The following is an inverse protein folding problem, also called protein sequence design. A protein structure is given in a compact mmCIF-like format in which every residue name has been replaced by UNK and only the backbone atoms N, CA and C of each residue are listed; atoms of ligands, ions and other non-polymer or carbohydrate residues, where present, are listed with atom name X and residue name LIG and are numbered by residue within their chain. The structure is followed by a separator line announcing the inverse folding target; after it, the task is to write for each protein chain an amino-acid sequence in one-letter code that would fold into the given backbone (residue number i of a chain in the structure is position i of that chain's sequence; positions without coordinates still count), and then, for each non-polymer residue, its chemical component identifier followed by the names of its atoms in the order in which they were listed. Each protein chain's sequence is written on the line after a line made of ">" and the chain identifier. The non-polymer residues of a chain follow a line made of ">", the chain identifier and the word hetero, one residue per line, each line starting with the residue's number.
data_IF_379080492118
#
_entry.id   IF_379080492118
#
_cell.length_a   1.000
_cell.length_b   1.000
_cell.length_c   1.000
_cell.angle_alpha   90.00
_cell.angle_beta   90.00
_cell.angle_gamma   90.00
#
_symmetry.space_group_name_H-M   'P 1'
#
loop_
_entity.id
_entity.type
_entity.pdbx_description
1 polymer ?
#
# COMPACT_ATOMS: atom_id res chain seq x y z
N UNK A 1 15.85 6.75 6.49
CA UNK A 1 15.06 6.38 5.70
C UNK A 1 14.66 7.33 4.46
N UNK A 2 14.72 6.62 3.21
CA UNK A 2 14.45 7.15 2.19
C UNK A 2 13.30 8.19 1.61
N UNK A 3 13.16 9.02 0.69
CA UNK A 3 11.81 9.16 0.26
C UNK A 3 11.34 7.82 -0.40
N UNK A 4 11.59 7.46 -0.95
CA UNK A 4 11.00 6.19 -1.77
C UNK A 4 10.47 4.96 -0.83
N UNK A 5 11.55 4.77 0.36
CA UNK A 5 11.45 3.92 1.69
C UNK A 5 10.17 3.99 2.04
N UNK A 6 9.96 5.50 2.34
CA UNK A 6 8.83 6.26 3.34
C UNK A 6 7.35 5.60 2.69
N UNK A 7 7.44 6.14 1.11
CA UNK A 7 6.39 5.46 0.38
C UNK A 7 6.12 4.10 -0.10
N UNK A 8 6.95 3.42 0.34
CA UNK A 8 6.28 1.72 0.71
C UNK A 8 5.79 1.58 1.37
N UNK A 9 6.37 2.09 2.93
CA UNK A 9 6.32 1.81 4.33
C UNK A 9 4.80 2.13 4.26
N UNK A 10 4.46 3.22 4.04
CA UNK A 10 3.00 4.27 3.93
C UNK A 10 2.39 3.18 2.85
N UNK A 11 2.57 3.06 2.01
CA UNK A 11 1.58 1.88 0.79
C UNK A 11 1.55 0.26 1.69
N UNK A 12 2.61 -0.51 2.43
CA UNK A 12 2.70 -1.59 2.92
C UNK A 12 1.61 -1.74 3.84
N UNK A 13 1.39 -0.48 4.89
CA UNK A 13 0.76 0.00 5.86
C UNK A 13 -0.64 -0.01 5.75
N UNK A 14 -0.71 1.15 4.38
CA UNK A 14 -2.33 1.58 4.08
C UNK A 14 -2.43 0.08 3.80
N UNK A 15 -2.04 -1.23 3.33
CA UNK A 15 -2.73 -2.50 3.24
C UNK A 15 -2.94 -3.68 3.53
N UNK A 16 -2.48 -2.89 4.65
CA UNK A 16 -2.62 -4.13 5.81
C UNK A 16 -0.95 -4.86 5.95
N UNK A 17 -0.26 -4.76 5.49
CA UNK A 17 1.45 -5.41 5.39
C UNK A 17 2.77 -4.53 6.16
N UNK A 18 3.18 -5.56 6.46
CA UNK A 18 4.43 -4.93 7.10
C UNK A 18 5.67 -4.90 6.00
N UNK A 19 6.78 -3.71 5.69
CA UNK A 19 7.77 -3.86 4.81
C UNK A 19 8.92 -4.93 5.74
N UNK A 20 8.89 -6.03 4.69
CA UNK A 20 9.96 -6.53 5.37
C UNK A 20 11.38 -6.30 4.82
N UNK A 21 11.87 -4.58 4.22
CA UNK A 21 12.75 -4.51 3.88
C UNK A 21 13.32 -4.96 2.26
N UNK A 22 14.37 -4.36 1.60
CA UNK A 22 14.97 -4.05 0.62
C UNK A 22 15.51 -5.34 0.08
N UNK A 23 14.49 -5.92 -1.39
CA UNK A 23 15.29 -7.16 -1.83
C UNK A 23 16.14 -7.24 -2.88
N UNK A 24 16.00 -6.11 -3.99
CA UNK A 24 17.33 -5.55 -4.67
C UNK A 24 17.25 -4.07 -5.18
N UNK A 25 18.61 -3.43 -6.26
CA UNK A 25 18.74 -2.52 -6.67
C UNK A 25 19.14 -3.04 -8.00
N UNK A 26 17.53 -2.29 -9.01
CA UNK A 26 18.18 -2.22 -10.57
C UNK A 26 18.40 -1.09 -11.06
N UNK A 27 19.18 -0.74 -12.11
CA UNK A 27 19.39 0.56 -12.66
C UNK A 27 18.02 1.31 -12.61
N UNK A 28 16.50 0.75 -13.04
CA UNK A 28 15.44 1.07 -13.04
C UNK A 28 14.73 1.44 -12.19
N UNK A 29 15.46 1.08 -10.95
CA UNK A 29 13.39 0.46 -10.06
C UNK A 29 14.71 0.05 -8.51
N UNK A 30 13.53 -0.06 -7.24
CA UNK A 30 14.18 -0.63 -6.28
C UNK A 30 13.01 -1.88 -5.83
N UNK A 31 12.82 -2.74 -5.40
CA UNK A 31 12.06 -4.11 -4.64
C UNK A 31 12.32 -4.20 -3.31
N UNK A 32 10.86 -4.12 -2.84
CA UNK A 32 10.70 -4.76 -1.06
C UNK A 32 10.25 -6.00 -1.06
N UNK A 33 10.42 -6.80 -0.16
CA UNK A 33 9.72 -7.64 0.14
C UNK A 33 8.56 -7.29 1.44
N UNK A 34 6.97 -7.93 1.52
CA UNK A 34 6.14 -7.61 2.24
C UNK A 34 6.20 -8.75 2.86
N UNK A 35 5.08 -8.45 4.35
CA UNK A 35 4.86 -9.66 5.38
C UNK A 35 4.04 -11.05 4.55
N UNK A 36 3.03 -10.90 3.69
CA UNK A 36 2.71 -11.97 2.61
C UNK A 36 2.94 -12.13 1.63
N UNK A 37 4.04 -12.36 1.34
CA UNK A 37 4.93 -13.38 -0.27
C UNK A 37 5.10 -12.10 -1.20
N UNK A 38 4.15 -10.87 -0.79
CA UNK A 38 3.97 -10.03 -1.87
C UNK A 38 5.72 -9.16 -2.15
N UNK A 39 5.82 -8.72 -3.36
CA UNK A 39 7.04 -7.39 -3.53
C UNK A 39 6.07 -6.22 -4.12
N UNK A 40 6.98 -4.88 -3.15
CA UNK A 40 6.66 -3.73 -3.53
C UNK A 40 7.55 -3.20 -4.62
N UNK A 41 7.38 -3.12 -5.91
CA UNK A 41 8.64 -2.28 -6.70
C UNK A 41 8.19 -0.76 -7.23
N UNK A 42 9.28 0.09 -6.54
CA UNK A 42 9.15 1.21 -7.06
C UNK A 42 10.06 1.58 -8.45
N UNK A 43 9.39 1.84 -9.74
CA UNK A 43 10.36 2.02 -10.96
C UNK A 43 9.95 3.21 -11.30
N UNK A 44 11.02 3.79 -12.15
CA UNK A 44 11.45 4.69 -13.02
C UNK A 44 10.53 4.55 -14.91
N UNK A 45 10.82 2.98 -14.98
CA UNK A 45 10.81 2.97 -16.09
C UNK A 45 9.16 2.83 -16.50
N UNK A 46 8.49 4.42 -17.27
CA UNK A 46 7.40 4.25 -17.57
C UNK A 46 6.49 2.87 -18.43
N UNK A 47 7.16 2.37 -19.41
CA UNK A 47 7.44 1.18 -20.46
C UNK A 47 6.73 -0.38 -19.41
N UNK A 48 7.69 -0.51 -18.65
CA UNK A 48 7.58 -1.55 -17.45
C UNK A 48 5.66 -1.36 -16.97
N UNK A 49 5.89 0.07 -15.82
CA UNK A 49 4.63 0.31 -15.37
C UNK A 49 3.28 0.40 -16.27
N UNK A 50 3.65 0.38 -17.43
CA UNK A 50 2.43 0.35 -18.69
C UNK A 50 2.22 -0.94 -19.42
N UNK A 51 2.90 -1.50 -19.37
CA UNK A 51 2.91 -3.02 -19.69
C UNK A 51 2.46 -3.90 -18.62
N UNK A 52 2.91 -3.97 -17.57
CA UNK A 52 2.09 -4.01 -16.34
C UNK A 52 1.08 -4.07 -15.67
N UNK A 53 0.42 -2.67 -16.19
CA UNK A 53 -1.03 -2.55 -15.84
C UNK A 53 -2.19 -3.44 -16.93
N UNK A 54 -1.64 -3.82 -18.20
CA UNK A 54 -2.26 -4.20 -19.72
C UNK A 54 -2.46 -5.56 -18.68
N UNK A 55 -2.09 -6.08 -17.95
CA UNK A 55 -1.88 -7.43 -17.30
C UNK A 55 -2.52 -7.35 -15.96
N UNK A 56 -2.96 -6.00 -15.58
CA UNK A 56 -3.26 -6.09 -14.18
C UNK A 56 -4.55 -6.95 -13.89
N UNK A 57 -4.99 -7.40 -12.71
CA UNK A 57 -6.26 -8.44 -12.98
C UNK A 57 -6.48 -9.40 -14.01
N UNK A 58 -5.33 -9.70 -14.36
CA UNK A 58 -5.41 -11.09 -15.27
C UNK A 58 -5.43 -12.52 -14.51
N UNK A 59 -6.05 -13.32 -14.71
CA UNK A 59 -6.25 -14.67 -14.12
C UNK A 59 -5.24 -15.90 -14.79
N UNK A 60 -4.07 -15.46 -15.69
CA UNK A 60 -3.80 -16.44 -16.01
C UNK A 60 -2.40 -16.95 -15.27
N UNK A 61 -2.00 -18.32 -14.95
CA UNK A 61 -0.72 -18.98 -14.45
C UNK A 61 0.79 -18.57 -14.68
N UNK A 62 0.66 -18.19 -15.98
CA UNK A 62 1.56 -17.67 -16.72
C UNK A 62 2.10 -16.23 -16.86
N UNK A 63 1.22 -15.47 -16.23
CA UNK A 63 1.35 -14.20 -16.21
C UNK A 63 1.36 -13.96 -14.20
N UNK A 64 2.77 -12.58 -14.33
CA UNK A 64 2.68 -12.37 -12.46
C UNK A 64 1.53 -11.73 -12.29
N UNK A 65 1.08 -12.34 -11.15
CA UNK A 65 -0.01 -11.59 -10.27
C UNK A 65 0.18 -10.14 -9.99
N UNK A 66 -0.87 -9.21 -10.49
CA UNK A 66 0.03 -7.83 -10.07
C UNK A 66 -1.73 -7.36 -9.39
N UNK A 67 -1.14 -7.38 -7.61
CA UNK A 67 -2.28 -6.81 -6.96
C UNK A 67 -2.67 -5.17 -6.41
N UNK A 68 -1.37 -4.70 -7.05
CA UNK A 68 -1.88 -3.10 -6.98
C UNK A 68 -0.93 -2.67 -7.56
N UNK A 69 -1.85 -1.04 -8.22
CA UNK A 69 -0.62 -0.21 -9.02
C UNK A 69 -0.52 0.98 -8.24
N UNK A 70 -0.01 1.86 -8.54
CA UNK A 70 -0.03 3.71 -7.79
C UNK A 70 0.61 4.08 -8.48
N UNK A 71 0.04 5.39 -9.05
CA UNK A 71 1.12 6.87 -9.22
C UNK A 71 1.16 7.55 -8.07
N UNK A 72 2.00 8.26 -7.41
CA UNK A 72 2.20 8.45 -6.16
C UNK A 72 1.94 9.84 -7.02
N UNK A 73 1.37 10.85 -5.90
CA UNK A 73 1.40 12.24 -6.03
C UNK A 73 2.70 13.09 -6.32
N UNK A 74 3.75 12.53 -6.01
CA UNK A 74 5.14 13.38 -6.40
C UNK A 74 5.58 12.51 -7.96
N UNK A 75 5.42 12.00 -8.22
CA UNK A 75 5.28 11.45 -9.63
C UNK A 75 5.93 9.89 -9.69
N UNK A 76 6.49 9.11 -8.33
CA UNK A 76 6.64 8.02 -8.49
C UNK A 76 5.46 6.69 -9.23
N UNK A 77 6.47 5.28 -9.80
CA UNK A 77 5.59 4.80 -10.20
C UNK A 77 5.45 3.39 -9.24
N UNK A 78 4.78 2.73 -8.56
CA UNK A 78 4.41 1.77 -7.33
C UNK A 78 3.38 0.21 -8.12
N UNK A 79 4.26 -0.57 -8.15
CA UNK A 79 3.65 -1.68 -8.64
C UNK A 79 3.83 -2.95 -7.36
N UNK A 80 2.85 -3.35 -7.30
CA UNK A 80 2.58 -4.80 -6.07
C UNK A 80 2.41 -5.79 -6.60
N UNK A 81 3.45 -7.00 -6.65
CA UNK A 81 2.34 -8.35 -7.51
C UNK A 81 3.40 -9.12 -6.37
N UNK A 82 3.23 -10.52 -6.85
CA UNK A 82 3.50 -11.76 -6.13
C UNK A 82 5.03 -11.76 -6.54
N UNK A 83 5.73 -12.65 -4.98
CA UNK A 83 7.11 -12.95 -5.12
C UNK A 83 7.39 -14.23 -6.37
N UNK A 84 8.40 -13.47 -6.76
CA UNK A 84 9.03 -14.57 -7.98
C UNK A 84 10.32 -14.88 -7.51
N UNK A 85 10.67 -16.73 -7.16
CA UNK A 85 11.73 -16.83 -7.10
C UNK A 85 13.03 -16.75 -8.28
N UNK A 86 14.14 -16.54 -7.97
CA UNK A 86 14.76 -16.15 -9.37
C UNK A 86 15.73 -17.24 -9.34
N UNK A 87 15.75 -18.08 -8.29
CA UNK A 87 17.32 -18.61 -7.76
C UNK A 87 17.83 -19.61 -8.53
N UNK A 88 16.98 -20.49 -9.59
CA UNK A 88 17.37 -21.26 -10.83
C UNK A 88 17.61 -20.50 -12.00
N UNK A 89 16.88 -19.53 -12.04
CA UNK A 89 16.45 -19.18 -13.74
C UNK A 89 17.86 -18.86 -14.78
N UNK A 90 19.16 -18.52 -14.14
CA UNK A 90 20.32 -18.63 -14.38
C UNK A 90 20.77 -19.70 -14.96
N UNK A 91 20.53 -21.04 -14.41
CA UNK A 91 21.28 -22.40 -14.97
C UNK A 91 20.29 -23.00 -15.49
N UNK A 92 19.44 -22.79 -16.05
CA UNK A 92 18.52 -23.39 -16.59
C UNK A 92 18.05 -22.58 -18.11
N UNK A 93 18.14 -21.26 -17.80
CA UNK A 93 18.50 -20.08 -19.04
C UNK A 93 19.35 -20.55 -19.79
N UNK A 94 20.55 -20.86 -19.39
CA UNK A 94 22.42 -21.70 -20.15
C UNK A 94 21.44 -22.56 -20.87
N UNK A 95 20.84 -23.25 -20.21
CA UNK A 95 20.56 -24.57 -21.09
C UNK A 95 20.28 -24.63 -22.13
N UNK A 96 18.56 -23.84 -21.87
CA UNK A 96 18.16 -23.10 -23.26
C UNK A 96 18.87 -22.53 -24.26
N UNK A 97 20.14 -21.58 -24.22
CA UNK A 97 20.66 -20.88 -25.03
C UNK A 97 21.74 -22.17 -25.59
N UNK A 98 22.22 -22.83 -24.61
CA UNK A 98 22.74 -23.91 -25.32
C UNK A 98 22.07 -24.94 -26.19
N UNK A 99 20.91 -24.95 -26.13
CA UNK A 99 20.07 -26.15 -27.09
C UNK A 99 19.56 -24.94 -28.21
N UNK A 100 19.26 -23.92 -27.93
CA UNK A 100 19.34 -22.75 -28.91
C UNK A 100 20.11 -22.61 -30.24
N UNK A 101 21.08 -22.45 -29.57
CA UNK A 101 22.35 -22.64 -30.58
C UNK A 101 22.75 -23.87 -31.12
N UNK A 102 21.97 -25.13 -30.49
CA UNK A 102 22.39 -26.55 -31.46
C UNK A 102 20.92 -26.37 -32.68
N UNK A 103 20.07 -25.87 -32.04
CA UNK A 103 18.80 -25.51 -33.15
C UNK A 103 19.04 -24.64 -34.42
N UNK A 104 20.18 -24.04 -34.25
CA UNK A 104 20.54 -23.16 -34.89
C UNK A 104 19.02 -21.67 -34.81
N UNK A 105 18.39 -21.68 -33.40
CA UNK A 105 17.29 -20.20 -33.58
C UNK A 105 17.55 -19.66 -32.04
N UNK A 106 16.78 -18.54 -32.29
CA UNK A 106 16.49 -18.19 -31.18
C UNK A 106 15.81 -18.47 -30.15
N UNK A 107 16.00 -18.19 -28.77
CA UNK A 107 15.44 -18.71 -27.75
C UNK A 107 13.73 -18.84 -27.35
N UNK A 108 13.83 -17.95 -28.17
CA UNK A 108 12.08 -17.94 -28.59
C UNK A 108 11.34 -18.90 -29.09
N UNK A 109 12.22 -19.67 -30.25
CA UNK A 109 11.66 -20.47 -31.22
C UNK A 109 11.99 -21.92 -30.89
N UNK A 110 12.46 -21.48 -30.01
CA UNK A 110 13.38 -23.02 -29.39
C UNK A 110 12.08 -24.12 -29.56
N UNK A 111 12.46 -25.14 -29.98
CA UNK A 111 11.82 -26.58 -29.81
C UNK A 111 12.22 -27.68 -28.72
N UNK A 112 11.53 -27.00 -27.54
CA UNK A 112 12.31 -27.71 -26.36
C UNK A 112 11.81 -29.13 -25.85
N UNK A 113 10.60 -29.72 -27.03
CA UNK A 113 10.33 -31.12 -27.29
C UNK A 113 11.39 -31.85 -27.69
N UNK A 114 12.34 -31.07 -28.33
CA UNK A 114 13.75 -31.88 -29.00
C UNK A 114 15.11 -31.24 -28.31
N UNK A 115 16.12 -32.71 -28.24
CA UNK A 115 17.16 -31.92 -27.43
C UNK A 115 17.64 -32.50 -26.09
N UNK A 116 18.67 -32.47 -25.53
CA UNK A 116 19.11 -32.82 -24.61
C UNK A 116 18.79 -32.13 -23.16
N UNK A 117 17.43 -30.98 -22.70
CA UNK A 117 17.42 -30.53 -22.19
C UNK A 117 17.07 -31.48 -20.61
N UNK A 118 17.25 -30.79 -19.61
CA UNK A 118 16.84 -31.71 -18.47
C UNK A 118 15.47 -31.55 -18.47
N UNK A 119 14.63 -32.21 -17.53
CA UNK A 119 13.15 -32.20 -17.67
C UNK A 119 12.82 -30.89 -16.81
N UNK A 120 13.51 -29.95 -16.04
CA UNK A 120 13.62 -28.42 -15.37
C UNK A 120 13.72 -27.44 -16.49
N UNK A 121 14.61 -28.12 -17.27
CA UNK A 121 14.77 -27.21 -18.80
C UNK A 121 13.63 -27.04 -19.74
N UNK A 122 13.36 -28.11 -19.55
CA UNK A 122 12.22 -28.31 -20.58
C UNK A 122 10.68 -27.76 -20.14
N UNK A 123 10.64 -27.79 -18.73
CA UNK A 123 9.38 -27.10 -18.23
C UNK A 123 9.33 -25.45 -17.92
N UNK A 124 10.75 -25.21 -18.05
CA UNK A 124 11.33 -23.69 -17.81
C UNK A 124 10.89 -23.00 -19.43
N UNK A 125 11.27 -23.77 -20.59
CA UNK A 125 10.97 -23.12 -21.67
C UNK A 125 9.58 -23.26 -22.11
N UNK A 126 8.88 -24.19 -21.53
CA UNK A 126 7.51 -24.61 -21.98
C UNK A 126 6.54 -23.84 -21.18
N UNK A 127 7.19 -23.05 -20.21
CA UNK A 127 6.08 -22.08 -19.48
C UNK A 127 6.58 -20.90 -19.86
N UNK A 128 7.74 -20.41 -20.49
CA UNK A 128 8.06 -19.15 -20.61
C UNK A 128 7.16 -18.80 -22.12
N UNK A 129 7.28 -19.86 -23.16
CA UNK A 129 6.39 -19.87 -24.10
C UNK A 129 4.99 -19.40 -24.17
N UNK A 130 4.77 -20.29 -23.22
CA UNK A 130 3.21 -20.11 -22.49
C UNK A 130 3.25 -18.33 -22.25
N UNK A 131 4.12 -18.05 -21.00
CA UNK A 131 3.78 -15.90 -20.87
C UNK A 131 3.88 -15.57 -21.81
N UNK A 132 5.08 -15.62 -22.78
CA UNK A 132 4.47 -14.86 -23.92
C UNK A 132 3.77 -14.72 -24.75
N UNK A 133 2.88 -16.15 -24.65
CA UNK A 133 1.47 -16.25 -25.20
C UNK A 133 0.48 -15.42 -24.93
N UNK A 134 0.53 -15.72 -23.12
CA UNK A 134 -0.62 -14.72 -22.55
C UNK A 134 -0.38 -13.57 -22.54
N UNK A 135 1.14 -12.77 -22.48
CA UNK A 135 1.35 -11.76 -22.75
C UNK A 135 0.84 -10.64 -24.45
N UNK A 136 1.29 -11.79 -25.24
CA UNK A 136 0.34 -11.66 -26.52
C UNK A 136 -0.79 -11.03 -26.68
N UNK A 137 -1.64 -12.13 -25.90
CA UNK A 137 -2.84 -11.67 -25.75
C UNK A 137 -3.69 -10.84 -24.81
N UNK A 138 -2.83 -9.86 -24.60
CA UNK A 138 -2.75 -8.64 -23.66
C UNK A 138 -2.36 -7.48 -24.68
N UNK A 139 -1.60 -8.02 -25.71
CA UNK A 139 -1.16 -6.33 -26.69
C UNK A 139 0.24 -6.51 -26.61
N UNK A 140 1.06 -7.35 -25.90
CA UNK A 140 2.70 -6.88 -25.60
C UNK A 140 3.33 -8.08 -26.75
N UNK A 141 3.93 -7.83 -26.92
CA UNK A 141 4.66 -7.98 -27.99
C UNK A 141 6.10 -8.18 -28.19
N UNK A 142 6.93 -7.51 -27.39
CA UNK A 142 8.33 -7.11 -26.90
C UNK A 142 8.51 -7.71 -25.52
N UNK A 143 9.56 -8.37 -25.46
CA UNK A 143 9.88 -9.69 -24.34
C UNK A 143 11.03 -8.98 -23.98
N UNK A 144 11.51 -9.09 -22.89
CA UNK A 144 12.88 -8.64 -22.07
C UNK A 144 13.32 -10.21 -21.64
N UNK A 145 13.59 -11.11 -22.72
CA UNK A 145 13.92 -12.80 -21.79
C UNK A 145 15.08 -12.85 -21.39
N UNK A 146 15.29 -12.57 -20.39
CA UNK A 146 16.67 -12.44 -19.56
C UNK A 146 16.11 -13.43 -18.32
N UNK A 147 17.68 -13.81 -17.39
CA UNK A 147 17.32 -14.72 -16.22
C UNK A 147 16.75 -13.87 -14.85
N UNK A 148 16.93 -12.61 -14.56
CA UNK A 148 16.86 -11.96 -13.90
C UNK A 148 15.31 -11.41 -14.24
N UNK A 149 14.39 -11.49 -15.20
CA UNK A 149 14.03 -10.93 -15.65
C UNK A 149 12.06 -12.39 -15.68
N UNK A 150 12.92 -13.93 -15.30
CA UNK A 150 11.85 -14.66 -15.44
C UNK A 150 12.12 -15.58 -13.67
N UNK A 151 11.00 -15.54 -13.59
CA UNK A 151 10.66 -16.60 -12.04
C UNK A 151 9.62 -17.07 -11.61
N UNK A 152 9.75 -18.38 -10.52
CA UNK A 152 8.81 -19.01 -10.62
C UNK A 152 7.83 -18.91 -9.20
N UNK A 153 6.76 -18.54 -9.95
CA UNK A 153 5.40 -18.00 -8.59
C UNK A 153 5.21 -19.22 -7.69
N UNK A 154 3.87 -19.08 -7.33
CA UNK A 154 4.05 -19.78 -5.87
C UNK A 154 3.16 -21.21 -6.27
N UNK A 155 2.67 -21.30 -8.02
CA UNK A 155 2.38 -22.81 -8.39
C UNK A 155 3.52 -23.57 -9.23
N UNK A 156 4.39 -22.83 -9.19
CA UNK A 156 5.86 -23.84 -9.37
C UNK A 156 6.06 -23.72 -11.16
N UNK A 157 5.31 -22.35 -11.51
CA UNK A 157 5.49 -22.17 -12.69
C UNK A 157 6.53 -21.04 -13.21
N UNK A 158 6.89 -20.66 -14.17
CA UNK A 158 7.83 -20.18 -14.72
C UNK A 158 7.58 -18.82 -15.63
N UNK A 159 7.28 -17.44 -14.81
CA UNK A 159 6.79 -16.32 -15.67
C UNK A 159 7.67 -14.94 -15.89
N UNK A 160 7.38 -14.65 -16.76
CA UNK A 160 7.97 -13.56 -17.14
C UNK A 160 7.43 -12.55 -16.63
N UNK A 161 8.11 -11.47 -15.65
CA UNK A 161 8.33 -10.52 -15.31
C UNK A 161 9.33 -9.41 -15.95
N UNK A 162 8.92 -7.72 -15.28
CA UNK A 162 9.69 -6.93 -15.64
C UNK A 162 9.76 -6.63 -17.05
N UNK A 163 9.06 -7.01 -18.03
CA UNK A 163 8.93 -6.91 -19.22
C UNK A 163 8.47 -5.40 -19.26
N UNK A 164 9.80 -5.06 -20.64
CA UNK A 164 10.02 -3.71 -20.64
C UNK A 164 10.20 -3.30 -22.55
N UNK A 165 10.00 -1.92 -23.09
CA UNK A 165 10.25 -1.93 -24.41
C UNK A 165 11.81 -0.95 -24.88
N UNK A 166 12.40 -2.19 -24.46
CA UNK A 166 13.96 -1.35 -24.52
C UNK A 166 14.19 -0.42 -25.94
N UNK A 167 13.16 -0.78 -26.62
CA UNK A 167 13.27 0.39 -28.22
C UNK A 167 12.71 1.57 -28.11
N UNK A 168 11.53 1.68 -27.16
CA UNK A 168 10.88 2.92 -27.21
C UNK A 168 11.96 3.81 -26.36
N UNK A 169 12.40 4.68 -26.87
CA UNK A 169 13.34 5.88 -26.40
C UNK A 169 12.08 6.92 -25.27
N UNK A 170 10.91 6.92 -25.72
CA UNK A 170 9.50 7.75 -24.68
C UNK A 170 9.02 6.82 -24.63
N UNK A 171 7.84 6.74 -23.49
CA UNK A 171 6.31 6.48 -23.09
C UNK A 171 5.84 6.80 -24.04
N UNK A 172 3.85 6.57 -24.48
CA UNK A 172 3.38 7.15 -25.00
C UNK A 172 2.72 7.51 -23.47
N UNK A 173 2.41 9.44 -23.64
CA UNK A 173 2.45 10.05 -22.84
C UNK A 173 0.60 10.14 -22.62
N UNK A 174 0.03 10.18 -23.61
CA UNK A 174 -1.45 10.11 -23.55
C UNK A 174 -1.97 8.66 -23.01
N UNK A 175 -1.50 7.73 -23.34
CA UNK A 175 -1.71 6.08 -22.91
C UNK A 175 -1.63 6.09 -21.42
N UNK A 176 -0.10 6.81 -20.74
CA UNK A 176 0.24 7.04 -19.66
C UNK A 176 -0.82 8.12 -18.55
N UNK A 177 -1.44 9.52 -19.36
CA UNK A 177 -1.80 9.91 -18.32
C UNK A 177 -3.76 8.95 -18.75
N UNK A 178 -3.77 7.85 -19.07
CA UNK A 178 -5.03 7.91 -19.23
C UNK A 178 -5.05 6.42 -18.25
N UNK A 179 -3.75 5.15 -18.32
CA UNK A 179 -3.80 4.61 -16.86
C UNK A 179 -3.94 5.16 -15.64
N UNK A 180 -3.24 6.42 -15.58
CA UNK A 180 -3.28 7.13 -14.64
C UNK A 180 -4.53 7.77 -14.14
N UNK A 181 -5.11 7.71 -14.42
CA UNK A 181 -6.53 8.48 -14.52
C UNK A 181 -7.72 6.92 -14.08
N UNK A 182 -7.51 5.91 -15.07
CA UNK A 182 -8.09 5.00 -14.38
C UNK A 182 -7.60 4.40 -12.91
N UNK A 183 -6.41 4.40 -12.78
CA UNK A 183 -6.17 3.82 -11.73
C UNK A 183 -6.16 4.98 -10.80
N UNK A 184 -6.35 6.05 -10.53
CA UNK A 184 -7.03 7.04 -9.49
C UNK A 184 -8.78 6.75 -9.56
N UNK A 185 -9.26 6.41 -10.44
CA UNK A 185 -10.57 6.14 -10.49
C UNK A 185 -11.01 5.12 -8.96
N UNK A 186 -10.42 4.43 -8.86
CA UNK A 186 -10.06 2.96 -7.88
C UNK A 186 -9.95 3.66 -6.37
N UNK A 187 -9.56 4.69 -6.16
CA UNK A 187 -9.91 5.71 -5.24
C UNK A 187 -11.00 6.65 -5.07
N UNK A 188 -11.87 6.97 -6.16
CA UNK A 188 -12.42 8.20 -6.06
C UNK A 188 -14.18 7.46 -4.97
N UNK A 189 -13.84 8.51 -4.12
CA UNK A 189 -15.13 8.40 -3.34
C UNK A 189 -16.36 9.01 -3.86
N UNK A 190 -17.33 7.82 -4.18
CA UNK A 190 -18.84 8.65 -4.91
C UNK A 190 -19.42 9.22 -3.66
N UNK A 191 -19.63 8.38 -2.41
CA UNK A 191 -19.98 9.07 -0.99
C UNK A 191 -18.99 9.03 0.02
N UNK A 192 -18.94 9.11 1.23
CA UNK A 192 -18.46 9.73 2.36
C UNK A 192 -17.99 7.75 2.93
N UNK A 193 -17.26 7.33 2.90
CA UNK A 193 -17.12 5.94 3.56
C UNK A 193 -16.59 5.89 4.60
N UNK A 194 -17.73 5.00 5.32
CA UNK A 194 -17.97 4.73 6.54
C UNK A 194 -17.07 3.56 6.94
N UNK A 195 -16.29 3.63 7.51
CA UNK A 195 -15.44 2.33 8.60
C UNK A 195 -15.83 2.00 9.97
N UNK A 196 -16.01 0.70 10.57
CA UNK A 196 -16.48 0.74 11.77
C UNK A 196 -15.23 -0.15 12.63
N UNK A 197 -14.50 0.00 13.59
CA UNK A 197 -13.71 -0.98 14.19
C UNK A 197 -12.83 -0.86 13.50
N UNK A 198 -12.08 0.62 13.07
CA UNK A 198 -10.47 0.89 12.51
C UNK A 198 -9.59 1.08 13.55
N UNK A 199 -8.36 0.35 13.86
CA UNK A 199 -7.34 0.78 14.91
C UNK A 199 -7.29 2.07 15.09
N UNK A 200 -7.05 2.64 16.26
CA UNK A 200 -6.46 3.86 16.38
C UNK A 200 -5.07 4.21 15.99
N UNK A 201 -4.07 3.19 16.23
CA UNK A 201 -2.58 2.89 15.53
C UNK A 201 -2.26 3.66 13.91
N UNK A 202 -3.65 3.30 13.25
CA UNK A 202 -3.54 3.44 12.09
C UNK A 202 -3.90 5.65 11.62
N UNK A 203 -4.22 5.74 12.83
CA UNK A 203 -4.61 7.19 12.39
C UNK A 203 -3.30 8.03 12.76
N UNK A 204 -2.76 8.95 11.49
CA UNK A 204 -2.12 10.05 11.92
C UNK A 204 -2.61 11.65 12.08
N UNK A 205 -2.24 11.66 13.33
CA UNK A 205 -2.91 13.03 14.62
C UNK A 205 -1.31 14.23 14.30
N UNK A 206 -2.13 15.26 13.70
CA UNK A 206 -1.31 16.31 14.06
C UNK A 206 -1.26 16.72 15.90
N UNK A 207 0.10 16.69 16.27
CA UNK A 207 0.29 16.66 17.77
C UNK A 207 0.15 17.93 18.26
N UNK A 208 0.06 18.90 17.48
CA UNK A 208 -0.18 20.40 18.27
C UNK A 208 -2.02 20.45 18.90
N UNK A 209 -2.92 19.90 17.31
CA UNK A 209 -4.02 20.01 17.26
C UNK A 209 -4.18 18.83 18.72
N UNK A 210 -3.89 17.75 18.73
CA UNK A 210 -4.20 16.61 20.35
C UNK A 210 -3.57 17.18 21.23
N UNK A 211 -2.58 18.11 21.61
CA UNK A 211 -2.41 18.43 22.38
C UNK A 211 -3.24 19.90 23.13
N UNK A 212 -3.73 20.89 22.05
CA UNK A 212 -5.16 21.60 22.59
C UNK A 212 -6.06 20.97 23.04
N UNK A 213 -6.67 19.64 21.88
CA UNK A 213 -8.03 18.70 22.78
C UNK A 213 -7.16 18.62 24.02
N UNK A 214 -6.33 17.61 24.30
CA UNK A 214 -5.89 17.41 25.96
C UNK A 214 -6.07 18.77 26.68
N UNK A 215 -5.38 19.61 27.02
CA UNK A 215 -5.79 21.17 27.82
C UNK A 215 -7.28 21.27 27.47
N UNK A 216 -7.90 21.16 26.49
CA UNK A 216 -9.78 21.53 25.89
C UNK A 216 -10.02 20.49 27.13
N UNK A 217 -9.98 19.07 27.45
CA UNK A 217 -10.40 18.15 28.04
C UNK A 217 -9.99 17.59 29.57
N UNK A 218 -8.96 18.49 29.93
CA UNK A 218 -8.71 18.92 31.38
C UNK A 218 -9.18 20.00 32.06
N UNK A 219 -9.93 20.90 30.97
CA UNK A 219 -10.89 22.03 31.60
C UNK A 219 -11.92 21.83 31.47
N UNK A 220 -12.06 20.71 31.43
CA UNK A 220 -13.59 20.16 31.50
C UNK A 220 -14.36 19.87 30.08
N UNK A 221 -14.07 20.83 29.00
CA UNK A 221 -14.71 20.86 27.32
C UNK A 221 -14.44 19.45 27.20
N UNK A 222 -15.34 18.74 27.58
CA UNK A 222 -15.09 17.39 26.84
C UNK A 222 -16.17 17.66 25.41
N UNK A 223 -15.85 16.03 24.39
CA UNK A 223 -16.46 16.34 23.09
C UNK A 223 -18.33 16.57 23.37
N UNK A 224 -18.77 17.31 22.32
CA UNK A 224 -20.19 17.78 22.17
C UNK A 224 -21.25 17.05 21.76
N UNK A 225 -20.62 16.41 20.52
CA UNK A 225 -20.40 15.42 19.67
C UNK A 225 -20.77 13.94 19.54
N UNK A 226 -21.38 12.69 19.69
CA UNK A 226 -21.46 12.03 19.44
C UNK A 226 -21.14 11.47 18.19
N UNK A 227 -20.47 10.26 17.81
CA UNK A 227 -20.20 10.12 16.05
C UNK A 227 -18.56 9.43 15.86
N UNK A 228 -18.65 8.91 14.75
CA UNK A 228 -16.96 8.74 14.01
C UNK A 228 -15.99 9.94 14.23
N UNK A 229 -14.68 9.48 13.81
CA UNK A 229 -13.70 10.17 13.70
C UNK A 229 -13.65 11.00 12.39
N UNK A 230 -13.36 12.19 11.69
CA UNK A 230 -13.63 12.48 10.74
C UNK A 230 -12.07 12.55 10.27
N UNK A 231 -11.81 11.67 9.08
CA UNK A 231 -10.69 10.97 8.54
C UNK A 231 -10.67 11.92 7.05
N UNK A 232 -9.37 12.17 6.44
CA UNK A 232 -9.32 11.93 5.34
C UNK A 232 -7.85 10.75 5.11
N UNK A 233 -7.79 10.04 3.53
CA UNK A 233 -6.26 9.67 2.87
C UNK A 233 -5.82 10.49 2.57
N UNK A 234 -4.21 11.23 2.74
CA UNK A 234 -3.42 12.07 2.42
C UNK A 234 -2.55 11.55 1.33
N UNK A 235 -1.78 12.67 0.54
CA UNK A 235 -1.17 12.22 -0.77
C UNK A 235 -0.55 10.96 -0.23
N UNK A 236 0.45 10.55 1.00
CA UNK A 236 0.86 9.46 0.82
C UNK A 236 0.40 8.01 1.32
N UNK A 237 -1.19 7.81 1.16
CA UNK A 237 -2.12 6.97 1.76
C UNK A 237 -2.32 6.92 3.33
N UNK A 238 -1.52 7.32 4.23
CA UNK A 238 -1.95 7.35 6.05
C UNK A 238 -3.21 8.44 5.82
N UNK A 239 -3.85 7.24 6.91
CA UNK A 239 -5.43 7.84 7.21
C UNK A 239 -5.18 8.90 8.21
N UNK A 240 -5.31 10.38 7.70
CA UNK A 240 -4.83 11.32 8.61
C UNK A 240 -6.38 11.87 9.17
N UNK A 241 -6.20 12.11 10.61
CA UNK A 241 -7.69 12.94 11.17
C UNK A 241 -7.99 13.78 11.39
N UNK A 242 -8.69 14.67 10.47
CA UNK A 242 -9.50 16.47 10.38
C UNK A 242 -10.33 16.74 11.19
N UNK A 243 -10.99 15.75 11.84
CA UNK A 243 -11.95 16.56 12.73
C UNK A 243 -12.68 15.49 14.09
N UNK A 244 -12.63 16.07 15.05
CA UNK A 244 -13.08 14.57 16.08
C UNK A 244 -11.47 14.49 17.11
N UNK A 245 -10.69 15.60 17.02
CA UNK A 245 -9.74 15.71 17.77
C UNK A 245 -10.06 15.11 19.40
N UNK A 246 -11.21 15.74 19.95
CA UNK A 246 -11.27 15.74 21.41
C UNK A 246 -12.04 14.25 21.49
N UNK A 247 -12.67 13.65 20.55
CA UNK A 247 -13.47 12.51 20.70
C UNK A 247 -12.05 11.52 20.75
N UNK A 248 -11.46 12.01 20.17
CA UNK A 248 -10.42 10.91 19.76
C UNK A 248 -9.15 10.50 21.39
N UNK A 249 -8.93 12.15 21.84
CA UNK A 249 -8.35 12.15 22.84
C UNK A 249 -9.28 11.70 23.93
N UNK A 250 -10.32 11.62 24.08
CA UNK A 250 -11.51 10.81 25.13
C UNK A 250 -11.46 9.08 25.20
N UNK A 251 -11.07 8.78 23.87
CA UNK A 251 -11.11 7.18 23.99
C UNK A 251 -9.36 6.84 24.30
N UNK A 252 -8.39 7.36 23.18
CA UNK A 252 -7.55 7.56 23.99
C UNK A 252 -6.90 7.54 25.78
N UNK A 253 -7.48 8.15 26.48
CA UNK A 253 -7.77 7.89 27.58
C UNK A 253 -8.01 7.48 28.39
N UNK A 254 -9.13 6.68 27.47
CA UNK A 254 -9.66 5.31 28.28
C UNK A 254 -8.94 3.68 27.48
N UNK A 255 -7.91 3.90 27.30
CA UNK A 255 -7.57 2.90 26.96
C UNK A 255 -8.48 2.54 25.46
N UNK A 256 -9.17 2.99 24.39
CA UNK A 256 -9.56 2.25 23.60
C UNK A 256 -8.78 1.95 22.53
N UNK A 257 -8.90 0.99 21.86
CA UNK A 257 -8.18 0.44 20.51
C UNK A 257 -8.74 0.52 19.43
N UNK A 258 -9.87 1.44 18.87
CA UNK A 258 -10.39 1.43 17.98
C UNK A 258 -11.14 2.17 17.58
N UNK A 259 -11.85 2.64 16.66
CA UNK A 259 -12.71 3.65 16.70
C UNK A 259 -13.70 3.63 15.71
N UNK A 260 -14.98 3.89 15.43
CA UNK A 260 -15.39 4.05 13.97
C UNK A 260 -14.85 4.99 13.63
N UNK A 261 -15.03 4.93 12.07
CA UNK A 261 -14.00 6.62 11.71
C UNK A 261 -15.12 7.09 10.23
N UNK A 262 -15.52 8.18 9.21
CA UNK A 262 -15.65 8.59 8.25
C UNK A 262 -14.59 9.51 7.46
N UNK A 263 -14.46 8.85 6.07
CA UNK A 263 -13.53 9.20 5.14
C UNK A 263 -14.43 10.06 4.11
N UNK A 264 -14.24 11.58 4.73
CA UNK A 264 -14.65 12.57 3.99
C UNK A 264 -13.59 13.31 2.46
N UNK A 265 -12.42 12.53 2.48
CA UNK A 265 -11.48 13.16 1.75
C UNK A 265 -10.39 12.01 1.36
N UNK A 266 -9.79 12.01 -0.04
CA UNK A 266 -8.98 11.21 -0.25
C UNK A 266 -8.00 11.84 -1.19
N UNK A 267 -6.55 11.61 -0.85
CA UNK A 267 -5.93 12.30 -1.72
C UNK A 267 -4.84 11.31 -2.72
N UNK A 268 -5.54 10.60 -2.49
CA UNK A 268 -4.21 9.32 -3.15
C UNK A 268 -5.40 10.02 -4.73
N UNK A 269 -6.14 9.68 -4.84
CA UNK A 269 -6.71 10.30 -6.59
C UNK A 269 -5.46 11.54 -6.85
N UNK A 270 -4.78 11.99 -6.15
CA UNK A 270 -4.20 13.19 -6.29
C UNK A 270 -4.96 14.68 -6.64
N UNK A 271 -5.57 14.43 -5.79
CA UNK A 271 -6.80 16.05 -5.58
C UNK A 271 -6.29 16.29 -4.47
N UNK A 272 -6.08 17.58 -4.15
CA UNK A 272 -5.26 17.28 -2.50
C UNK A 272 -7.06 18.63 -2.02
N UNK A 273 -6.75 18.05 -0.79
CA UNK A 273 -7.93 19.25 -0.29
C UNK A 273 -7.94 20.87 -0.33
N UNK A 274 -8.29 21.16 0.17
CA UNK A 274 -8.57 22.56 -0.18
C UNK A 274 -8.70 23.24 1.24
N UNK A 275 -9.06 22.48 2.29
CA UNK A 275 -9.49 22.63 3.51
C UNK A 275 -8.50 22.62 4.21
N UNK A 276 -7.76 21.03 4.01
CA UNK A 276 -7.37 20.03 5.12
C UNK A 276 -5.67 20.41 5.07
N UNK A 277 -4.82 20.81 5.88
CA UNK A 277 -3.63 20.48 5.77
C UNK A 277 -3.14 19.13 6.66
N UNK A 278 -2.35 18.70 5.33
CA UNK A 278 -1.47 17.68 5.55
C UNK A 278 -0.32 17.45 7.49
N UNK A 279 -0.47 16.42 7.98
CA UNK A 279 0.19 16.46 8.76
C UNK A 279 1.68 15.84 8.64
N UNK A 280 2.85 16.72 8.61
CA UNK A 280 4.25 16.29 8.89
C UNK A 280 4.25 14.84 9.81
N UNK A 281 5.24 14.21 8.97
CA UNK A 281 5.61 12.78 10.23
C UNK A 281 6.27 13.50 11.21
N UNK A 282 7.20 14.63 11.22
CA UNK A 282 7.86 15.21 12.46
C UNK A 282 6.76 16.14 13.65
N UNK A 283 5.36 16.08 13.09
CA UNK A 283 4.34 16.61 14.02
C UNK A 283 3.35 15.70 13.98
N UNK A 284 3.86 14.26 13.74
CA UNK A 284 2.56 13.28 14.12
C UNK A 284 2.90 12.91 15.76
N UNK A 285 2.11 12.57 16.31
CA UNK A 285 1.85 12.01 17.39
C UNK A 285 1.65 10.47 17.02
N UNK A 286 2.86 9.83 18.16
CA UNK A 286 2.88 8.24 17.98
C UNK A 286 1.69 7.50 18.84
N UNK A 287 0.72 6.88 17.71
CA UNK A 287 0.00 6.60 18.77
C UNK A 287 0.22 4.94 19.13
N UNK A 288 0.43 4.43 20.34
CA UNK A 288 0.86 3.19 20.96
C UNK A 288 -0.66 2.54 21.18
N UNK A 289 -1.34 1.72 21.07
CA UNK A 289 -2.29 1.19 21.94
C UNK A 289 -1.77 -0.11 23.05
N UNK A 290 -1.05 -0.56 22.79
CA UNK A 290 -0.25 -0.92 23.66
C UNK A 290 0.29 -0.50 25.56
N UNK A 291 0.49 1.03 24.74
CA UNK A 291 0.49 1.98 26.64
C UNK A 291 -0.98 1.96 26.98
N UNK A 292 -0.35 2.81 28.31
CA UNK A 292 -2.06 2.92 29.19
C UNK A 292 -2.72 4.35 28.67
N UNK A 293 -1.93 5.06 28.37
CA UNK A 293 -2.82 6.03 27.33
C UNK A 293 -2.80 6.42 25.83
N UNK A 294 -1.87 5.38 25.29
CA UNK A 294 -2.03 5.02 23.82
C UNK A 294 -1.13 6.25 23.42
N UNK A 295 0.23 7.20 23.87
CA UNK A 295 0.80 7.64 22.74
C UNK A 295 0.37 9.18 23.65
N UNK A 296 -0.21 9.44 24.55
CA UNK A 296 -0.82 10.63 25.12
C UNK A 296 0.10 10.96 26.37
N UNK A 297 1.04 9.76 26.96
CA UNK A 297 2.47 9.85 27.61
C UNK A 297 3.67 10.97 26.64
N UNK A 298 3.55 11.01 25.55
CA UNK A 298 4.14 12.48 24.94
C UNK A 298 3.79 13.91 25.17
N UNK A 299 2.61 14.03 25.47
CA UNK A 299 1.92 14.99 25.49
C UNK A 299 1.91 15.37 27.03
N UNK A 300 1.52 14.83 28.17
CA UNK A 300 1.53 14.81 29.74
C UNK A 300 2.27 13.49 30.42
N UNK A 301 2.46 13.67 31.63
CA UNK A 301 3.20 12.52 32.60
C UNK A 301 1.77 11.34 33.06
N UNK A 302 2.06 10.64 33.39
CA UNK A 302 1.18 9.55 33.82
C UNK A 302 0.23 9.90 34.72
N UNK A 303 0.52 10.70 35.65
CA UNK A 303 -0.37 11.40 37.03
C UNK A 303 -1.25 12.18 36.66
N UNK A 304 -0.75 13.09 35.75
CA UNK A 304 -1.95 13.79 35.23
C UNK A 304 -2.77 13.69 34.20
N UNK A 305 -2.44 12.44 33.40
CA UNK A 305 -3.31 11.59 32.37
C UNK A 305 -4.47 10.85 33.46
N UNK A 306 -3.80 10.16 34.53
CA UNK A 306 -4.73 9.53 35.29
C UNK A 306 -5.64 10.48 35.85
N UNK A 307 -5.21 11.79 36.54
CA UNK A 307 -5.95 13.07 36.69
C UNK A 307 -7.00 13.44 36.16
N UNK A 308 -6.79 13.56 34.70
CA UNK A 308 -7.61 13.60 33.83
C UNK A 308 -8.48 12.95 33.13
N UNK A 309 -8.50 11.13 32.86
CA UNK A 309 -9.19 10.15 33.06
C UNK A 309 -10.58 10.48 33.87
N UNK A 310 -9.31 10.58 35.32
CA UNK A 310 -10.61 10.67 36.41
C UNK A 310 -11.62 11.39 36.43
N UNK A 311 -11.03 12.69 35.90
CA UNK A 311 -12.18 13.78 36.22
C UNK A 311 -13.17 14.12 34.32
N UNK A 312 -12.51 13.01 33.60
CA UNK A 312 -13.67 13.07 32.69
C UNK A 312 -14.86 11.86 32.78
N UNK A 313 -14.27 10.56 33.77
CA UNK A 313 -15.51 9.64 34.04
C UNK A 313 -16.01 10.25 35.05
N UNK A 314 -16.11 11.25 35.94
CA UNK A 314 -16.37 11.96 36.61
C UNK A 314 -17.55 12.82 35.89
N UNK A 315 -17.47 13.51 34.99
CA UNK A 315 -17.97 14.56 34.20
C UNK A 315 -18.88 13.57 33.01
N UNK A 316 -18.80 12.54 32.87
CA UNK A 316 -19.31 11.97 32.06
C UNK A 316 -20.82 10.79 32.64
N UNK A 317 -20.37 10.80 34.00
CA UNK A 317 -21.21 9.86 35.19
C UNK A 317 -21.90 10.86 35.69
N UNK A 318 -21.63 12.39 35.23
CA UNK A 318 -22.78 13.01 36.22
C UNK A 318 -23.85 13.22 35.02
N UNK A 319 -23.22 13.75 33.76
CA UNK A 319 -24.47 13.64 32.39
C UNK A 319 -25.13 12.56 32.48
N UNK A 320 -24.56 11.32 32.28
CA UNK A 320 -26.09 10.08 32.60
C UNK A 320 -26.78 10.32 33.30
N UNK A 321 -25.97 10.58 34.63
CA UNK A 321 -27.79 10.42 35.58
C UNK A 321 -28.52 12.14 35.29
N UNK A 322 -27.91 13.19 34.72
CA UNK A 322 -28.84 14.31 34.29
C UNK A 322 -30.01 13.65 32.52
N UNK A 323 -29.19 12.60 32.03
CA UNK A 323 -29.75 12.08 30.69
C UNK A 323 -30.73 11.45 31.38
N UNK A 324 -30.47 10.22 32.45
CA UNK A 324 -31.80 9.82 33.37
C UNK A 324 -32.54 10.19 34.41
N UNK A 325 -32.45 10.99 34.39
CA UNK A 325 -33.45 11.95 35.37
C UNK A 325 -34.71 12.60 33.92
N UNK A 326 -34.40 13.24 33.32
CA UNK A 326 -34.84 13.96 32.29
C UNK A 326 -36.16 12.87 30.98
N UNK A 327 -35.47 11.78 31.11
CA UNK A 327 -36.30 10.80 30.59
C UNK A 327 -37.01 10.21 31.18
N UNK A 328 -37.27 10.69 32.66
CA UNK A 328 -38.27 10.21 34.16
C UNK A 328 -39.27 10.92 34.20
N UNK A 329 -39.11 12.54 33.80
CA UNK A 329 -39.88 13.49 34.07
C UNK A 329 -40.51 12.80 33.03
N UNK A 330 -41.02 12.66 31.79
CA UNK A 330 -41.96 12.64 30.49
C UNK A 330 -42.92 12.07 30.70
#
# INVERSE_FOLDING_TARGET
>A
MSKEERLVEDWCFEKDLENEGWMNNGDNGNAYATSDEKVVKMTSDYNEFMQTFEILDNDSEYLPKVFDMRVFPSGELGIMLEYLDTSDSEELFRELEMEAGLQEVDIMNIDVSIGMLSDEARKFGEDIQKSMYAFKEKGIYNFDIQPDNIGKNEEGNYVLFDQTNKEANDHDEDLFEDIKNKLRERYELDETVYKEDVSLEKLSVDVRSMRKALEDVSSGKISRTEGALTCMYNEYGRLQLVDGFHRLCEKLLQSEEVADIEIEHDERTGYSSPVYAITEPENELEIDVSLPFCGLEELACEDTLNDYCNEYLELKNKENKNKTKSRLSF
#
